data_IF_446334560229
#
_entry.id   IF_446334560229
#
_cell.length_a   1.000
_cell.length_b   1.000
_cell.length_c   1.000
_cell.angle_alpha   90.00
_cell.angle_beta   90.00
_cell.angle_gamma   90.00
#
_symmetry.space_group_name_H-M   'P 1'
#
loop_
_entity.id
_entity.type
_entity.pdbx_description
1 polymer ?
#
# COMPACT_ATOMS: atom_id res chain seq x y z
N UNK A 1 17.11 3.77 -18.38
CA UNK A 1 16.89 5.40 -18.44
C UNK A 1 17.00 5.82 -16.89
N UNK A 2 18.13 6.38 -16.55
CA UNK A 2 17.84 7.04 -15.34
C UNK A 2 16.82 8.71 -15.42
N UNK A 3 15.77 8.69 -15.13
CA UNK A 3 14.57 9.62 -14.95
C UNK A 3 14.68 10.56 -13.43
N UNK A 4 15.20 11.60 -14.04
CA UNK A 4 15.37 12.83 -12.71
C UNK A 4 14.27 12.98 -11.75
N UNK A 5 12.85 12.43 -12.09
CA UNK A 5 12.01 12.78 -11.45
C UNK A 5 11.46 11.23 -10.18
N UNK A 6 12.45 10.50 -10.82
CA UNK A 6 12.24 9.32 -10.06
C UNK A 6 13.49 8.89 -9.07
N UNK A 7 13.45 8.76 -7.92
CA UNK A 7 14.62 8.70 -6.76
C UNK A 7 14.66 6.86 -6.08
N UNK A 8 14.95 6.24 -6.00
CA UNK A 8 15.53 5.07 -5.71
C UNK A 8 16.46 5.33 -3.88
N UNK A 9 16.07 5.01 -2.79
CA UNK A 9 16.53 5.31 -1.74
C UNK A 9 16.53 4.25 -0.63
N UNK A 10 17.41 3.90 -0.36
CA UNK A 10 17.70 2.82 0.49
C UNK A 10 16.96 3.84 2.55
N UNK A 11 15.68 3.05 2.68
CA UNK A 11 15.69 4.06 3.79
C UNK A 11 15.78 3.27 5.30
N UNK A 12 15.96 1.96 4.99
CA UNK A 12 15.54 1.11 6.18
C UNK A 12 16.44 -0.43 6.11
N UNK A 13 16.10 -1.57 7.43
CA UNK A 13 16.54 -2.56 6.96
C UNK A 13 15.25 -3.54 7.54
N UNK A 14 15.58 -4.46 7.08
CA UNK A 14 14.41 -5.73 8.08
C UNK A 14 15.42 -6.37 8.86
N UNK A 15 14.77 -7.29 9.66
CA UNK A 15 15.18 -7.85 10.78
C UNK A 15 16.79 -9.04 10.21
N UNK A 16 16.88 -9.34 8.78
CA UNK A 16 18.01 -10.00 8.41
C UNK A 16 18.82 -8.87 7.76
N UNK A 17 18.72 -8.05 7.89
CA UNK A 17 19.63 -6.56 7.01
C UNK A 17 19.64 -6.41 5.51
N UNK A 18 18.65 -6.98 5.06
CA UNK A 18 17.75 -7.20 4.02
C UNK A 18 17.50 -5.49 3.71
N UNK A 19 17.50 -4.28 2.62
CA UNK A 19 17.43 -2.92 2.66
C UNK A 19 15.90 -3.03 2.63
N UNK A 20 15.36 -1.91 3.18
CA UNK A 20 13.87 -1.19 2.96
C UNK A 20 14.33 -0.46 1.91
N UNK A 21 13.87 -0.13 0.82
CA UNK A 21 13.76 0.53 -0.22
C UNK A 21 12.76 1.48 -0.56
N UNK A 22 12.90 3.31 -0.52
CA UNK A 22 11.77 4.02 -1.03
C UNK A 22 11.69 4.44 -2.17
N UNK A 23 10.95 4.26 -3.41
CA UNK A 23 10.68 4.73 -4.90
C UNK A 23 9.93 6.46 -4.55
N UNK A 24 10.38 7.36 -4.93
CA UNK A 24 10.15 8.54 -4.80
C UNK A 24 9.61 9.05 -6.20
N UNK A 25 8.24 9.57 -6.75
CA UNK A 25 8.00 10.47 -7.93
C UNK A 25 8.10 11.63 -7.42
N UNK A 26 8.78 12.95 -7.84
CA UNK A 26 9.48 14.16 -7.38
C UNK A 26 9.36 14.51 -8.92
N UNK A 27 8.04 15.53 -8.90
CA UNK A 27 7.91 16.27 -10.74
C UNK A 27 9.04 17.98 -10.39
N UNK A 28 9.52 17.74 -9.58
CA UNK A 28 10.13 19.04 -8.61
C UNK A 28 11.86 18.91 -8.49
N UNK A 29 12.68 17.84 -9.12
CA UNK A 29 13.84 17.45 -8.92
C UNK A 29 14.94 18.19 -7.90
N UNK A 30 14.40 19.80 -8.03
CA UNK A 30 15.55 20.69 -7.94
C UNK A 30 15.10 20.60 -6.31
N UNK A 31 13.86 20.48 -5.44
CA UNK A 31 13.79 20.84 -4.87
C UNK A 31 13.64 19.34 -3.62
N UNK A 32 13.70 19.82 -2.40
CA UNK A 32 13.77 18.70 -1.42
C UNK A 32 12.22 18.74 -0.90
N UNK A 33 12.24 17.51 0.06
CA UNK A 33 11.20 16.86 0.74
C UNK A 33 10.66 18.31 1.66
N UNK A 34 11.17 18.79 2.34
CA UNK A 34 10.77 19.74 3.34
C UNK A 34 10.28 20.90 2.27
N UNK A 35 10.64 21.60 1.73
CA UNK A 35 10.36 22.76 0.79
C UNK A 35 8.93 22.12 0.07
N UNK A 36 8.97 20.45 -0.32
CA UNK A 36 8.00 20.20 -1.45
C UNK A 36 6.78 20.22 -0.49
N UNK A 37 6.71 19.80 0.79
CA UNK A 37 5.57 19.85 1.83
C UNK A 37 5.02 21.20 2.24
N UNK A 38 5.91 22.28 1.65
CA UNK A 38 4.89 23.29 2.31
C UNK A 38 3.66 23.77 0.99
N UNK A 39 3.84 23.00 -0.04
CA UNK A 39 2.34 23.29 -1.29
C UNK A 39 2.05 22.38 -1.96
N UNK A 40 2.26 21.10 -1.61
CA UNK A 40 1.92 19.65 -2.08
C UNK A 40 1.98 18.72 -1.01
N UNK A 41 1.08 17.86 -1.48
CA UNK A 41 0.62 16.51 -0.57
C UNK A 41 1.50 15.30 -0.75
N UNK A 42 1.59 14.54 -0.24
CA UNK A 42 2.78 13.51 0.33
C UNK A 42 1.69 12.36 -0.02
N UNK A 43 1.30 11.51 -1.00
CA UNK A 43 1.02 10.02 -0.71
C UNK A 43 2.29 9.13 -1.04
N UNK A 44 1.56 8.47 0.12
CA UNK A 44 2.79 7.41 0.59
C UNK A 44 2.18 6.04 0.21
N UNK A 45 2.59 4.77 -0.07
CA UNK A 45 2.08 3.70 -0.67
C UNK A 45 2.98 2.96 -0.19
N UNK A 46 2.33 1.39 0.52
CA UNK A 46 3.20 0.45 1.22
C UNK A 46 2.85 -0.56 0.50
N UNK A 47 3.37 -1.40 0.08
CA UNK A 47 3.27 -2.79 -0.85
C UNK A 47 4.57 -3.90 -0.13
N UNK A 48 3.88 -4.90 0.06
CA UNK A 48 4.04 -6.61 0.38
C UNK A 48 4.35 -6.49 1.70
N UNK A 49 3.96 -6.18 2.71
CA UNK A 49 3.74 -6.69 4.09
C UNK A 49 3.52 -8.03 4.22
N UNK A 50 2.52 -8.67 3.13
CA UNK A 50 2.55 -9.96 2.90
C UNK A 50 2.84 -10.11 1.47
N UNK A 51 4.37 -11.11 1.50
CA UNK A 51 4.93 -11.05 0.12
C UNK A 51 3.77 -11.68 -0.69
N UNK A 52 2.81 -12.73 -0.44
CA UNK A 52 2.11 -13.33 -1.53
C UNK A 52 1.29 -12.26 -2.04
N UNK A 53 1.06 -10.93 -1.41
CA UNK A 53 0.06 -9.87 -2.45
C UNK A 53 0.60 -8.69 -3.29
N UNK A 54 1.19 -9.62 -4.43
CA UNK A 54 1.98 -8.77 -5.57
C UNK A 54 1.53 -7.61 -5.98
N UNK A 55 0.57 -7.37 -6.45
CA UNK A 55 -0.61 -6.75 -6.99
C UNK A 55 0.00 -5.73 -7.17
N UNK A 56 -0.09 -4.90 -5.40
CA UNK A 56 0.37 -3.27 -5.10
C UNK A 56 1.53 -3.59 -5.87
N UNK A 57 2.35 -4.07 -6.03
CA UNK A 57 4.02 -4.25 -5.82
C UNK A 57 3.87 -3.81 -7.81
N UNK A 58 3.01 -4.39 -8.33
CA UNK A 58 3.01 -4.60 -10.00
C UNK A 58 2.57 -3.05 -10.05
N UNK A 59 1.50 -3.08 -9.42
CA UNK A 59 0.86 -1.56 -9.82
C UNK A 59 1.57 -0.55 -9.55
N UNK A 60 2.15 -0.28 -8.38
CA UNK A 60 3.29 0.44 -8.44
C UNK A 60 4.45 0.58 -9.34
N UNK A 61 4.70 -0.49 -9.65
CA UNK A 61 5.91 -0.25 -10.69
C UNK A 61 5.58 0.12 -11.83
N UNK A 62 4.45 0.09 -12.40
CA UNK A 62 3.66 0.32 -13.92
C UNK A 62 3.19 2.24 -13.22
N UNK A 63 3.11 2.57 -12.57
CA UNK A 63 2.71 3.33 -12.15
C UNK A 63 3.39 4.68 -11.95
N UNK A 64 4.94 4.08 -11.26
CA UNK A 64 5.97 4.97 -11.73
C UNK A 64 7.19 5.27 -12.56
N UNK A 65 6.66 3.87 -13.42
CA UNK A 65 7.31 4.01 -15.07
C UNK A 65 6.43 4.61 -15.96
N UNK A 66 4.92 4.60 -15.87
CA UNK A 66 4.16 5.72 -16.72
C UNK A 66 4.27 7.77 -16.12
N UNK A 67 4.64 7.70 -15.40
CA UNK A 67 4.77 8.72 -14.66
C UNK A 67 5.91 9.06 -15.28
N UNK A 68 6.97 8.54 -14.90
CA UNK A 68 8.45 8.85 -15.30
C UNK A 68 8.61 8.80 -17.03
N UNK A 69 7.96 8.34 -17.46
CA UNK A 69 7.76 8.16 -19.21
C UNK A 69 6.95 9.23 -20.01
N UNK A 70 6.10 9.64 -18.79
CA UNK A 70 4.90 10.67 -19.31
C UNK A 70 3.98 10.21 -20.05
N UNK A 71 3.49 9.08 -19.67
CA UNK A 71 2.33 8.19 -20.34
C UNK A 71 0.99 8.98 -19.56
N UNK A 72 1.16 9.01 -18.68
CA UNK A 72 0.12 9.64 -17.51
C UNK A 72 0.70 11.31 -16.98
N UNK A 73 -0.45 12.23 -17.40
CA UNK A 73 -0.19 13.10 -16.88
C UNK A 73 0.17 13.29 -15.04
N UNK A 74 1.56 14.12 -15.35
CA UNK A 74 1.58 14.03 -14.02
C UNK A 74 1.16 15.08 -13.45
N UNK A 75 1.10 14.95 -11.97
CA UNK A 75 0.33 15.51 -10.83
C UNK A 75 0.92 16.83 -10.56
N UNK A 76 0.50 17.69 -10.48
CA UNK A 76 1.22 18.91 -9.91
C UNK A 76 1.23 19.45 -8.73
N UNK A 77 0.39 18.50 -7.82
CA UNK A 77 0.15 19.21 -6.33
C UNK A 77 0.85 18.04 -5.53
N UNK A 78 1.21 16.63 -5.96
CA UNK A 78 1.36 15.63 -5.58
C UNK A 78 3.05 15.06 -5.50
N UNK A 79 3.56 14.30 -4.73
CA UNK A 79 4.62 13.89 -4.46
C UNK A 79 4.05 12.41 -4.18
N UNK A 80 4.49 11.29 -4.47
CA UNK A 80 4.22 9.92 -4.53
C UNK A 80 5.70 9.07 -4.15
N UNK A 81 5.42 8.91 -2.68
CA UNK A 81 6.66 7.66 -2.04
C UNK A 81 5.63 6.27 -2.15
N UNK A 82 6.88 5.58 -2.69
CA UNK A 82 6.20 3.78 -2.22
C UNK A 82 7.13 2.88 -1.71
N UNK A 83 6.98 2.08 -0.68
CA UNK A 83 8.10 1.73 -0.37
C UNK A 83 7.50 0.08 -1.18
N UNK A 84 8.84 -0.36 -2.47
CA UNK A 84 8.28 -1.37 -2.92
C UNK A 84 8.27 -2.91 -2.71
N UNK A 85 8.65 -3.13 -1.60
CA UNK A 85 8.57 -4.61 -0.55
C UNK A 85 8.76 -4.39 0.76
N UNK A 86 8.07 -4.07 1.26
CA UNK A 86 7.76 -3.93 2.79
C UNK A 86 9.01 -5.19 3.87
N UNK A 87 8.34 -6.36 3.20
CA UNK A 87 8.76 -7.80 3.77
C UNK A 87 9.90 -8.28 2.94
N UNK A 88 10.86 -7.61 2.96
CA UNK A 88 11.91 -8.45 1.94
C UNK A 88 12.52 -9.39 2.34
N UNK A 89 12.74 -9.94 3.19
CA UNK A 89 12.91 -11.66 3.54
C UNK A 89 12.18 -12.13 3.41
N UNK A 90 10.58 -12.04 3.80
CA UNK A 90 9.67 -13.10 3.52
C UNK A 90 9.61 -12.79 1.82
N UNK A 91 9.51 -12.10 0.82
CA UNK A 91 9.93 -12.19 -0.37
C UNK A 91 10.86 -12.87 -1.50
N UNK A 92 11.74 -12.91 -0.60
CA UNK A 92 13.08 -13.96 -0.82
C UNK A 92 12.44 -15.25 -0.07
N UNK A 93 12.01 -15.42 0.66
CA UNK A 93 11.31 -16.80 1.02
C UNK A 93 9.87 -17.55 0.39
N UNK A 94 10.35 -17.93 -0.84
CA UNK A 94 9.23 -18.40 -1.72
C UNK A 94 9.16 -20.20 -1.41
N UNK A 95 7.98 -20.45 -1.98
CA UNK A 95 7.16 -21.55 -2.09
C UNK A 95 6.11 -21.97 -2.53
N UNK A 96 5.64 -22.75 -3.06
CA UNK A 96 4.51 -23.28 -3.93
C UNK A 96 3.21 -23.01 -2.25
N UNK A 97 3.54 -23.14 -1.30
CA UNK A 97 2.44 -22.94 -0.16
C UNK A 97 2.74 -22.23 1.05
N UNK A 98 2.99 -21.19 0.78
CA UNK A 98 3.41 -20.14 1.80
C UNK A 98 1.89 -19.15 1.63
N UNK A 99 1.02 -19.22 0.38
CA UNK A 99 -0.56 -18.78 0.11
C UNK A 99 -1.53 -19.71 -0.65
N UNK A 100 -1.62 -21.29 -0.10
CA UNK A 100 -2.53 -22.41 -0.35
C UNK A 100 -4.12 -22.11 -0.48
N UNK A 101 -4.51 -20.57 -0.10
CA UNK A 101 -6.17 -20.25 -0.13
C UNK A 101 -5.98 -19.33 -1.89
N UNK A 102 -4.85 -19.56 -2.47
CA UNK A 102 -5.12 -18.22 -3.99
C UNK A 102 -4.60 -18.99 -4.87
N UNK A 103 -5.27 -18.66 -5.94
CA UNK A 103 -4.68 -19.85 -7.01
C UNK A 103 -4.26 -19.00 -7.60
N UNK A 104 -2.34 -18.70 -7.57
CA UNK A 104 -1.15 -18.37 -8.21
C UNK A 104 -0.93 -16.83 -7.49
N UNK A 105 0.63 -16.73 -7.73
CA UNK A 105 1.55 -17.63 -8.58
C UNK A 105 1.98 -18.89 -8.52
N UNK A 106 3.13 -19.31 -9.08
CA UNK A 106 3.08 -20.92 -8.62
C UNK A 106 4.42 -20.95 -7.50
N UNK A 107 4.88 -19.70 -6.88
CA UNK A 107 5.58 -19.57 -5.81
C UNK A 107 5.30 -18.41 -5.74
N UNK A 108 5.16 -17.84 -4.17
CA UNK A 108 4.13 -17.03 -3.50
C UNK A 108 5.96 -16.72 -1.93
N UNK A 109 6.16 -15.44 -1.69
CA UNK A 109 6.95 -15.29 -0.65
C UNK A 109 5.93 -15.43 0.84
N UNK A 110 6.70 -15.87 1.63
CA UNK A 110 6.10 -16.32 2.79
C UNK A 110 5.48 -15.10 3.56
N UNK A 111 4.24 -15.44 4.47
CA UNK A 111 3.67 -14.03 4.98
C UNK A 111 4.28 -13.62 6.04
N UNK A 112 5.20 -14.46 6.79
CA UNK A 112 5.94 -13.69 8.23
C UNK A 112 7.04 -13.00 7.68
N UNK A 113 7.91 -12.09 8.54
CA UNK A 113 9.63 -11.89 8.05
C UNK A 113 10.58 -12.74 8.37
N UNK A 114 11.57 -12.44 8.49
CA UNK A 114 12.63 -13.56 8.24
C UNK A 114 12.60 -13.70 10.30
N UNK A 115 11.81 -13.21 11.01
CA UNK A 115 11.68 -14.06 12.46
C UNK A 115 10.47 -14.38 12.69
N UNK A 116 9.83 -14.61 11.01
CA UNK A 116 8.07 -15.17 11.77
C UNK A 116 7.33 -14.45 12.19
N UNK A 117 7.38 -13.19 12.46
CA UNK A 117 6.77 -12.06 12.92
C UNK A 117 5.44 -11.59 11.71
N UNK A 118 4.22 -11.67 11.48
CA UNK A 118 3.11 -11.12 10.73
C UNK A 118 3.64 -9.32 11.00
N UNK A 119 4.16 -9.05 9.81
CA UNK A 119 4.15 -7.33 10.14
C UNK A 119 3.01 -6.51 10.17
N UNK A 120 1.85 -7.09 9.77
CA UNK A 120 0.43 -6.40 9.89
C UNK A 120 -0.15 -6.47 11.27
N UNK A 121 0.67 -6.49 12.12
CA UNK A 121 0.85 -6.92 13.25
C UNK A 121 1.48 -5.86 14.19
N UNK A 122 2.39 -5.33 13.51
CA UNK A 122 3.48 -4.89 14.22
C UNK A 122 3.60 -3.42 14.49
N UNK A 123 2.71 -2.82 13.54
CA UNK A 123 3.00 -1.20 13.63
C UNK A 123 3.03 -0.46 14.53
N UNK A 124 1.87 -1.37 15.64
CA UNK A 124 1.91 -0.48 17.00
C UNK A 124 3.17 -0.68 17.93
N UNK A 125 3.04 -2.28 18.02
CA UNK A 125 4.26 -2.90 18.86
C UNK A 125 6.02 -2.10 18.40
N UNK A 126 6.11 -2.34 17.18
CA UNK A 126 7.53 -1.74 16.93
C UNK A 126 8.67 -3.23 17.18
N UNK A 127 8.14 -4.19 17.27
CA UNK A 127 9.41 -5.19 17.73
C UNK A 127 10.18 -5.60 16.98
N UNK A 128 9.99 -5.11 15.26
CA UNK A 128 10.70 -5.86 14.47
C UNK A 128 11.91 -4.60 13.87
N UNK A 129 12.70 -4.89 13.14
CA UNK A 129 13.77 -3.73 12.53
C UNK A 129 12.90 -3.37 11.16
N UNK A 130 11.40 -3.75 10.82
CA UNK A 130 10.60 -3.60 9.96
C UNK A 130 10.19 -2.61 10.42
N UNK A 131 9.13 -2.45 11.33
CA UNK A 131 8.35 -1.62 11.85
C UNK A 131 9.09 -0.92 12.21
N UNK A 132 10.54 -0.31 13.24
CA UNK A 132 10.90 0.46 13.56
C UNK A 132 11.89 1.34 12.14
N UNK A 133 12.27 0.61 10.87
CA UNK A 133 12.22 1.50 9.42
C UNK A 133 11.01 1.83 8.90
N UNK A 134 10.07 1.15 9.37
CA UNK A 134 8.65 1.64 8.57
C UNK A 134 8.02 3.65 9.25
N UNK A 135 8.30 3.31 10.86
CA UNK A 135 8.40 4.22 11.53
C UNK A 135 9.27 5.43 11.29
N UNK A 136 10.65 5.22 10.76
CA UNK A 136 11.49 6.24 10.06
C UNK A 136 10.83 6.65 9.09
N UNK A 137 10.82 6.44 7.98
CA UNK A 137 10.24 6.33 7.29
C UNK A 137 8.92 7.56 6.67
N UNK A 138 7.73 6.56 7.68
CA UNK A 138 6.71 7.36 7.90
C UNK A 138 7.01 9.03 8.59
N UNK A 139 7.72 9.24 9.18
CA UNK A 139 8.40 10.63 9.83
C UNK A 139 8.76 11.12 8.44
N UNK A 140 10.21 10.47 7.64
CA UNK A 140 10.59 11.56 6.94
C UNK A 140 9.71 12.15 6.31
N UNK A 141 8.66 10.93 5.23
CA UNK A 141 8.06 11.37 4.55
C UNK A 141 6.82 12.35 5.09
N UNK A 142 6.30 11.93 6.58
CA UNK A 142 5.24 13.04 6.71
C UNK A 142 3.56 12.96 5.65
N UNK A 143 3.12 11.75 5.38
CA UNK A 143 2.42 11.57 4.32
C UNK A 143 1.31 12.75 4.82
N UNK A 144 0.30 12.61 3.91
CA UNK A 144 -0.99 13.82 3.75
C UNK A 144 -1.99 12.27 3.56
N UNK A 145 -1.36 11.54 2.60
CA UNK A 145 -2.26 9.80 2.88
C UNK A 145 -1.67 8.95 2.64
N UNK A 146 -1.96 8.06 3.13
CA UNK A 146 -0.95 6.39 3.13
C UNK A 146 -2.41 5.40 2.57
N UNK A 147 -1.76 4.86 2.13
CA UNK A 147 -2.35 3.10 1.24
C UNK A 147 -1.26 2.27 1.60
N UNK A 148 -2.48 1.27 1.94
CA UNK A 148 -1.15 -0.17 2.56
C UNK A 148 -2.03 -1.33 1.53
N UNK A 149 -1.14 -1.59 0.50
CA UNK A 149 -2.04 -2.62 -0.42
C UNK A 149 -1.85 -4.11 0.30
N UNK A 150 -3.28 -4.47 0.18
CA UNK A 150 -3.56 -5.93 0.42
C UNK A 150 -4.13 -6.51 -0.58
N UNK A 151 -3.84 -8.06 -0.66
CA UNK A 151 -5.20 -8.74 -1.67
C UNK A 151 -5.95 -9.42 -0.50
N UNK A 152 -7.33 -9.97 -0.62
CA UNK A 152 -7.60 -10.80 -0.05
C UNK A 152 -7.57 -12.10 0.67
N UNK A 153 -8.11 -12.61 1.40
CA UNK A 153 -7.62 -14.03 2.01
C UNK A 153 -8.00 -15.23 1.14
N UNK A 154 -8.74 -15.14 -0.21
CA UNK A 154 -8.82 -16.30 -0.85
C UNK A 154 -10.46 -16.33 -1.26
N UNK A 155 -11.20 -15.54 -1.33
CA UNK A 155 -12.66 -15.19 -1.19
C UNK A 155 -12.80 -14.51 -2.55
N UNK A 156 -13.52 -15.60 -2.92
CA UNK A 156 -14.18 -14.78 -4.33
C UNK A 156 -14.62 -13.96 -4.54
N UNK A 157 -14.16 -12.67 -4.86
CA UNK A 157 -15.25 -11.46 -4.69
C UNK A 157 -15.51 -11.16 -5.96
N UNK A 158 -16.73 -10.60 -6.68
CA UNK A 158 -17.43 -10.18 -7.45
C UNK A 158 -16.94 -8.60 -7.98
N UNK A 159 -16.35 -8.55 -7.07
CA UNK A 159 -15.45 -7.23 -7.01
C UNK A 159 -14.28 -7.12 -7.47
N UNK A 160 -13.51 -6.48 -8.41
CA UNK A 160 -12.08 -6.54 -8.66
C UNK A 160 -11.05 -5.82 -7.67
N UNK A 161 -11.61 -4.61 -6.84
CA UNK A 161 -11.49 -3.79 -5.89
C UNK A 161 -12.44 -4.00 -4.29
N UNK A 162 -11.72 -4.10 -3.70
CA UNK A 162 -12.10 -3.78 -2.19
C UNK A 162 -11.39 -3.02 -1.35
N UNK A 163 -12.07 -2.35 -0.50
CA UNK A 163 -11.35 -1.35 0.19
C UNK A 163 -11.73 -1.66 1.87
N UNK A 164 -10.61 -0.70 2.38
CA UNK A 164 -10.80 -0.47 4.01
C UNK A 164 -10.47 1.02 4.38
N UNK A 165 -11.59 1.42 4.37
CA UNK A 165 -10.84 3.27 4.87
C UNK A 165 -10.82 3.41 6.57
N UNK A 166 -10.16 4.61 6.80
CA UNK A 166 -10.19 5.02 7.95
C UNK A 166 -11.22 5.86 8.46
N UNK A 167 -12.23 5.11 9.11
CA UNK A 167 -13.51 5.21 10.54
C UNK A 167 -13.29 7.28 10.32
N UNK A 168 -14.38 7.67 10.11
CA UNK A 168 -14.82 9.52 9.82
C UNK A 168 -14.61 9.72 11.58
N UNK A 169 -14.79 9.03 12.61
CA UNK A 169 -14.96 9.28 13.78
C UNK A 169 -13.35 9.40 14.49
N UNK A 170 -12.73 8.45 13.77
CA UNK A 170 -11.33 8.62 14.13
C UNK A 170 -10.34 9.78 13.85
N UNK A 171 -10.92 10.61 12.66
CA UNK A 171 -10.33 11.02 12.04
C UNK A 171 -10.47 12.73 11.92
N UNK A 172 -11.72 12.77 13.27
CA UNK A 172 -12.35 13.78 13.81
C UNK A 172 -13.22 14.66 12.73
N UNK A 173 -13.69 16.00 13.35
CA UNK A 173 -15.20 16.43 12.32
C UNK A 173 -14.84 17.08 10.75
N UNK A 174 -13.62 17.61 10.79
CA UNK A 174 -13.23 18.60 9.75
C UNK A 174 -12.80 17.96 8.89
N UNK A 175 -11.75 16.68 9.42
CA UNK A 175 -11.19 15.80 8.41
C UNK A 175 -11.71 14.88 7.85
N UNK A 176 -12.50 14.29 9.02
CA UNK A 176 -13.40 13.32 8.50
C UNK A 176 -14.87 13.34 7.57
N UNK A 177 -15.42 14.62 7.86
CA UNK A 177 -15.97 14.74 6.56
C UNK A 177 -16.02 14.88 5.34
N UNK A 178 -14.54 15.86 5.12
CA UNK A 178 -13.66 15.82 4.22
C UNK A 178 -13.18 14.61 3.45
N UNK A 179 -12.69 13.71 3.89
CA UNK A 179 -12.31 12.74 3.41
C UNK A 179 -13.90 11.82 3.25
N UNK A 180 -14.68 11.41 4.20
CA UNK A 180 -15.93 10.59 3.56
C UNK A 180 -16.86 11.53 2.53
N UNK A 181 -16.95 12.66 2.17
CA UNK A 181 -18.28 13.44 1.26
C UNK A 181 -17.39 14.11 0.53
N UNK A 182 -16.04 13.81 0.47
CA UNK A 182 -14.99 14.61 -1.08
C UNK A 182 -14.08 13.92 -1.55
N UNK A 183 -13.43 13.14 -0.89
CA UNK A 183 -11.92 12.41 -0.94
C UNK A 183 -12.69 11.20 -1.49
N UNK A 184 -13.20 10.38 -0.48
CA UNK A 184 -13.21 8.78 -0.86
C UNK A 184 -14.56 8.95 -1.98
N UNK A 185 -15.63 9.51 -1.45
CA UNK A 185 -16.73 9.85 -2.71
C UNK A 185 -16.14 10.56 -4.28
N UNK A 186 -15.59 10.68 -4.45
CA UNK A 186 -14.71 11.46 -5.76
C UNK A 186 -13.97 10.10 -5.82
N UNK A 187 -12.94 9.56 -5.38
CA UNK A 187 -12.54 8.25 -5.83
C UNK A 187 -13.22 7.28 -6.18
N UNK A 188 -14.36 6.89 -5.54
CA UNK A 188 -15.36 5.81 -5.72
C UNK A 188 -15.84 5.77 -7.22
N UNK A 189 -16.41 7.91 -7.03
CA UNK A 189 -16.61 7.66 -8.42
C UNK A 189 -15.89 7.57 -9.80
N UNK A 190 -15.05 7.91 -9.41
CA UNK A 190 -13.59 8.29 -10.68
C UNK A 190 -13.38 6.76 -11.28
N UNK A 191 -13.65 5.87 -10.12
CA UNK A 191 -13.21 4.50 -10.33
C UNK A 191 -14.46 3.90 -11.07
N UNK A 192 -15.66 3.67 -10.47
CA UNK A 192 -16.77 3.31 -11.58
C UNK A 192 -16.82 4.01 -12.68
N UNK A 193 -16.85 5.14 -13.04
CA UNK A 193 -16.25 5.56 -13.84
C UNK A 193 -15.21 5.28 -15.84
N UNK A 194 -14.57 4.48 -14.60
CA UNK A 194 -13.29 3.78 -15.26
C UNK A 194 -13.91 1.84 -15.84
N UNK A 195 -15.48 1.61 -14.87
CA UNK A 195 -15.97 0.43 -15.13
C UNK A 195 -15.25 -0.54 -13.74
N UNK A 196 -14.82 0.08 -13.10
CA UNK A 196 -14.10 -1.01 -11.66
C UNK A 196 -14.80 -0.07 -10.21
N UNK A 197 -15.60 -1.16 -9.99
CA UNK A 197 -16.86 -1.19 -9.10
C UNK A 197 -15.89 -1.95 -7.91
N UNK A 198 -15.97 -0.41 -7.00
CA UNK A 198 -15.30 -1.15 -5.71
C UNK A 198 -16.54 -1.19 -4.54
N UNK A 199 -15.96 -1.72 -3.41
CA UNK A 199 -16.59 -1.81 -2.42
C UNK A 199 -15.91 -1.89 -1.29
N UNK A 200 -16.71 -1.88 0.43
CA UNK A 200 -15.80 -2.09 1.46
C UNK A 200 -15.54 -3.59 1.32
N UNK A 201 -14.31 -3.89 2.14
CA UNK A 201 -14.09 -5.01 2.37
C UNK A 201 -14.53 -6.06 3.49
N UNK A 202 -15.12 -7.19 3.46
CA UNK A 202 -15.56 -7.94 4.37
C UNK A 202 -14.70 -8.65 4.11
N UNK A 203 -14.90 -9.66 5.19
CA UNK A 203 -13.99 -11.13 5.85
C UNK A 203 -15.57 -12.07 5.32
N UNK A 204 -15.11 -13.28 4.03
CA UNK A 204 -16.26 -14.24 3.99
C UNK A 204 -15.69 -15.28 4.64
N UNK A 205 -17.00 -15.56 5.17
CA UNK A 205 -16.43 -17.64 5.55
C UNK A 205 -17.21 -18.06 4.88
N UNK A 206 -17.06 -19.26 4.46
CA UNK A 206 -17.62 -20.33 3.74
C UNK A 206 -18.53 -19.44 1.87
N UNK A 207 -19.57 -20.38 1.53
CA UNK A 207 -19.41 -19.86 -0.26
C UNK A 207 -21.09 -18.94 0.10
N UNK A 208 -20.41 -17.80 -0.69
CA UNK A 208 -21.41 -16.69 -1.15
C UNK A 208 -22.58 -17.06 -1.69
N UNK A 209 -23.86 -17.46 -1.17
CA UNK A 209 -24.48 -16.58 -0.37
C UNK A 209 -24.51 -17.46 0.87
N UNK A 210 -24.31 -18.55 1.42
CA UNK A 210 -25.13 -19.27 1.98
C UNK A 210 -24.72 -18.34 3.34
N UNK A 211 -23.17 -18.22 3.61
CA UNK A 211 -22.27 -17.84 4.69
C UNK A 211 -22.77 -16.40 5.08
N UNK A 212 -23.80 -15.71 4.70
CA UNK A 212 -23.53 -13.91 4.68
C UNK A 212 -22.37 -13.44 5.09
N UNK A 213 -22.69 -12.43 5.66
CA UNK A 213 -21.18 -11.60 5.80
C UNK A 213 -20.69 -11.63 7.46
N UNK A 214 -19.79 -12.35 7.29
CA UNK A 214 -19.17 -12.23 8.84
C UNK A 214 -18.69 -10.52 9.16
N UNK A 215 -18.83 -10.75 10.48
CA UNK A 215 -18.53 -9.53 11.28
C UNK A 215 -17.02 -8.49 10.18
N UNK A 216 -17.55 -6.95 10.40
CA UNK A 216 -16.36 -6.61 9.91
C UNK A 216 -15.22 -6.37 10.99
N UNK A 217 -14.19 -6.55 9.55
CA UNK A 217 -12.49 -6.60 10.30
C UNK A 217 -13.00 -4.97 10.82
N UNK A 218 -12.42 -4.90 12.14
CA UNK A 218 -11.89 -3.88 12.43
C UNK A 218 -10.26 -4.19 12.37
N UNK A 219 -9.94 -2.52 11.62
CA UNK A 219 -8.81 -2.34 11.41
C UNK A 219 -8.28 -1.34 12.50
#
# INVERSE_FOLDING_TARGET
KNFNTIQYLKKGEDDNGKPIYVVVYNPFPEKDLNQLRKDKAILFVNNGIHPGEPDGIDATMMLMRDLATKKIKTPQNFIIAAISAYNSSGMLNRDSFARANQNGPEEYGFRGNARNYDLNRDFIKADTKNARSFQEIYQWLKPDVFIDNHVSNGADYQYTFTYISTNKERLGNVLGNYFNDEMQRTLLKNMEKKGVISVPYVNIHGDVPDGGFPAFVDS
#
